data_IF_765976036023
#
_entry.id   IF_765976036023
#
_cell.length_a   1.000
_cell.length_b   1.000
_cell.length_c   1.000
_cell.angle_alpha   90.00
_cell.angle_beta   90.00
_cell.angle_gamma   90.00
#
_symmetry.space_group_name_H-M   'P 1'
#
loop_
_entity.id
_entity.type
_entity.pdbx_description
1 polymer ?
#
# COMPACT_ATOMS: atom_id res chain seq x y z
N UNK A 1 10.49 49.31 -39.30
CA UNK A 1 10.80 48.42 -39.85
C UNK A 1 11.59 47.52 -38.71
N UNK A 2 11.07 46.66 -38.19
CA UNK A 2 11.45 45.28 -37.13
C UNK A 2 12.81 44.47 -38.18
N UNK A 3 13.74 44.05 -37.51
CA UNK A 3 14.97 43.15 -38.27
C UNK A 3 14.57 41.90 -38.59
N UNK A 4 14.60 41.11 -39.34
CA UNK A 4 14.38 39.74 -39.22
C UNK A 4 15.07 38.94 -38.16
N UNK A 5 16.40 39.14 -38.17
CA UNK A 5 16.83 38.77 -37.13
C UNK A 5 16.05 38.61 -35.55
N UNK A 6 15.51 39.64 -35.17
CA UNK A 6 14.44 40.07 -34.09
C UNK A 6 13.20 39.45 -34.23
N UNK A 7 12.64 39.17 -35.27
CA UNK A 7 11.55 38.47 -35.36
C UNK A 7 11.87 36.89 -34.79
N UNK A 8 12.90 36.04 -35.88
CA UNK A 8 13.51 34.84 -35.50
C UNK A 8 14.25 34.75 -34.08
N UNK A 9 14.35 35.78 -33.23
CA UNK A 9 15.14 35.35 -31.80
C UNK A 9 13.61 35.52 -30.94
N UNK A 10 12.73 36.35 -31.25
CA UNK A 10 11.46 36.53 -29.95
C UNK A 10 10.44 35.15 -30.75
N UNK A 11 10.42 34.50 -31.85
CA UNK A 11 10.19 33.38 -32.24
C UNK A 11 11.05 32.21 -31.41
N UNK A 12 12.12 31.69 -31.54
CA UNK A 12 12.79 31.36 -30.56
C UNK A 12 12.37 31.06 -29.38
N UNK A 13 12.42 32.34 -28.43
CA UNK A 13 12.31 32.29 -27.14
C UNK A 13 10.91 31.73 -26.74
N UNK A 14 10.03 32.48 -27.93
CA UNK A 14 9.03 31.62 -27.46
C UNK A 14 8.32 30.50 -27.51
N UNK A 15 8.92 29.47 -28.22
CA UNK A 15 9.07 28.21 -28.55
C UNK A 15 9.65 27.53 -27.42
N UNK A 16 11.20 27.89 -27.06
CA UNK A 16 11.52 27.50 -25.86
C UNK A 16 10.70 27.77 -24.24
N UNK A 17 10.18 28.51 -24.45
CA UNK A 17 9.24 29.04 -23.41
C UNK A 17 7.78 27.89 -23.65
N UNK A 18 7.55 27.54 -24.74
CA UNK A 18 5.79 26.97 -24.46
C UNK A 18 6.47 25.60 -24.41
N UNK A 19 7.81 25.09 -24.72
CA UNK A 19 8.16 23.67 -24.20
C UNK A 19 8.15 23.63 -22.91
N UNK A 20 9.21 24.39 -22.22
CA UNK A 20 9.19 24.45 -20.90
C UNK A 20 8.36 24.43 -20.39
N UNK A 21 7.04 25.07 -20.68
CA UNK A 21 6.13 25.14 -19.75
C UNK A 21 4.99 24.09 -20.10
N UNK A 22 4.95 22.73 -21.22
CA UNK A 22 4.12 22.08 -21.45
C UNK A 22 4.36 21.02 -21.20
N UNK A 23 6.20 20.58 -20.58
CA UNK A 23 6.43 19.34 -20.26
C UNK A 23 5.54 18.97 -19.18
N UNK A 24 4.54 17.43 -19.32
CA UNK A 24 4.03 17.26 -18.19
C UNK A 24 4.96 16.78 -17.00
N UNK A 25 4.43 17.60 -15.79
CA UNK A 25 5.08 16.90 -14.96
C UNK A 25 5.34 15.70 -14.85
N UNK A 26 6.64 14.85 -15.31
CA UNK A 26 6.85 13.84 -14.74
C UNK A 26 7.18 13.07 -13.49
N UNK A 27 6.00 13.18 -12.31
CA UNK A 27 6.21 12.82 -10.87
C UNK A 27 6.64 11.34 -11.27
N UNK A 28 8.28 11.97 -10.47
CA UNK A 28 8.97 10.67 -10.40
C UNK A 28 8.16 9.83 -9.15
N UNK A 29 7.76 8.63 -9.86
CA UNK A 29 6.70 7.49 -8.77
C UNK A 29 8.06 7.03 -7.78
N UNK A 30 7.83 6.91 -6.55
CA UNK A 30 8.46 7.23 -5.97
C UNK A 30 9.07 5.57 -5.77
N UNK A 31 10.58 4.90 -5.47
CA UNK A 31 10.87 3.50 -5.22
C UNK A 31 10.46 3.22 -3.95
N UNK A 32 8.77 2.55 -3.98
CA UNK A 32 9.01 1.25 -2.63
C UNK A 32 9.30 0.42 -1.91
N UNK A 33 11.22 -0.15 -2.97
CA UNK A 33 11.97 -0.87 -2.45
C UNK A 33 12.54 -1.03 -1.25
N UNK A 34 12.57 -1.62 -0.27
CA UNK A 34 13.43 -1.89 0.97
C UNK A 34 12.76 -2.95 1.72
N UNK A 35 14.01 -2.71 2.69
CA UNK A 35 13.74 -3.51 4.26
C UNK A 35 13.28 -2.40 5.23
N UNK A 36 12.05 -2.82 5.77
CA UNK A 36 11.19 -1.85 6.46
C UNK A 36 11.47 -2.46 8.04
N UNK A 37 12.04 -2.11 9.15
CA UNK A 37 11.93 -2.48 10.58
C UNK A 37 11.47 -1.94 10.78
N UNK A 38 10.66 -2.42 11.43
CA UNK A 38 8.97 -2.12 12.96
C UNK A 38 9.83 -1.16 13.87
N UNK A 39 9.26 -0.40 14.15
CA UNK A 39 9.70 0.90 14.87
C UNK A 39 9.16 1.78 15.64
N UNK A 40 8.55 0.90 17.02
CA UNK A 40 7.15 1.53 17.86
C UNK A 40 8.25 2.27 18.89
N UNK A 41 8.57 3.71 18.88
CA UNK A 41 8.26 4.42 19.20
C UNK A 41 7.29 5.43 20.52
N UNK A 42 6.25 5.68 19.64
CA UNK A 42 5.26 6.02 20.17
C UNK A 42 4.17 4.81 20.25
N UNK A 43 3.18 5.46 21.30
CA UNK A 43 1.88 4.55 21.12
C UNK A 43 2.32 2.91 21.49
N UNK A 44 3.42 2.60 22.48
CA UNK A 44 4.04 1.22 22.22
C UNK A 44 2.78 0.52 23.07
N UNK A 45 1.52 1.15 23.89
CA UNK A 45 0.92 -0.03 24.42
C UNK A 45 -0.34 0.01 23.54
N UNK A 46 -0.49 0.93 22.52
CA UNK A 46 -1.30 0.31 22.15
C UNK A 46 -0.94 0.02 20.10
N UNK A 47 0.34 -0.23 19.66
CA UNK A 47 1.03 -0.71 19.04
C UNK A 47 1.83 -2.35 19.12
N UNK A 48 1.68 -2.21 20.53
CA UNK A 48 2.25 -3.87 20.95
C UNK A 48 1.35 -4.39 21.73
N UNK A 49 1.40 -4.46 23.38
CA UNK A 49 0.34 -5.24 24.21
C UNK A 49 -1.16 -5.11 23.46
N UNK A 50 -1.54 -3.85 22.87
CA UNK A 50 -2.77 -3.79 22.82
C UNK A 50 -3.31 -2.60 23.72
N UNK A 51 -4.59 -2.28 23.91
CA UNK A 51 -5.63 -1.79 24.76
C UNK A 51 -6.23 -2.48 25.91
N UNK A 52 -6.17 -2.14 27.27
CA UNK A 52 -6.75 -3.39 28.09
C UNK A 52 -7.99 -3.91 27.82
N UNK A 53 -7.93 -5.28 28.55
CA UNK A 53 -9.45 -5.75 28.06
C UNK A 53 -10.54 -4.74 28.87
N UNK A 54 -11.55 -4.92 28.06
CA UNK A 54 -12.94 -3.53 28.76
C UNK A 54 -12.49 -2.29 27.99
N UNK A 55 -11.56 -2.05 27.62
CA UNK A 55 -11.70 -0.78 26.72
C UNK A 55 -11.96 -0.36 25.57
N UNK A 56 -12.67 0.53 25.17
CA UNK A 56 -13.29 0.25 23.94
C UNK A 56 -13.47 1.95 23.30
N UNK A 57 -12.59 2.54 24.14
CA UNK A 57 -12.88 4.17 23.93
C UNK A 57 -13.00 4.40 22.37
N UNK A 58 -13.71 5.45 21.78
CA UNK A 58 -13.46 5.58 20.14
C UNK A 58 -13.76 4.38 19.18
N UNK A 59 -14.13 3.35 19.83
CA UNK A 59 -14.85 2.41 18.76
C UNK A 59 -16.57 2.32 19.11
N UNK A 60 -16.89 2.75 18.26
CA UNK A 60 -18.60 2.57 17.99
C UNK A 60 -19.27 1.13 17.96
N UNK A 61 -19.18 0.20 19.49
CA UNK A 61 -19.60 -1.05 19.07
C UNK A 61 -21.47 -0.72 19.56
N UNK A 62 -22.02 -1.52 18.52
CA UNK A 62 -23.15 -2.42 18.98
C UNK A 62 -23.43 -3.13 20.38
N UNK A 63 -24.43 -3.31 20.64
CA UNK A 63 -24.74 -4.01 21.77
C UNK A 63 -24.67 -5.53 21.58
N UNK A 64 -24.21 -6.44 20.38
CA UNK A 64 -23.54 -7.49 19.87
C UNK A 64 -22.50 -7.12 19.94
N UNK A 65 -22.03 -6.36 19.77
CA UNK A 65 -20.49 -6.00 19.53
C UNK A 65 -19.80 -5.96 21.23
N UNK A 66 -20.63 -5.41 22.39
CA UNK A 66 -20.21 -5.05 23.11
C UNK A 66 -20.38 -6.58 24.38
N UNK A 67 -21.30 -7.56 23.45
CA UNK A 67 -21.56 -8.90 24.17
C UNK A 67 -20.52 -9.91 23.73
N UNK A 68 -19.93 -9.43 22.59
CA UNK A 68 -18.76 -10.39 22.51
C UNK A 68 -17.90 -10.32 22.70
N UNK A 69 -17.35 -8.55 22.65
CA UNK A 69 -16.16 -7.99 23.62
C UNK A 69 -15.79 -8.60 24.99
N UNK A 70 -16.85 -8.79 25.71
CA UNK A 70 -17.28 -8.95 27.44
C UNK A 70 -17.38 -10.43 27.41
N UNK A 71 -17.34 -11.11 26.64
CA UNK A 71 -17.91 -12.60 26.28
C UNK A 71 -16.02 -12.99 25.99
N UNK A 72 -15.48 -12.67 25.35
CA UNK A 72 -13.86 -12.91 25.52
C UNK A 72 -13.12 -13.36 26.39
N UNK A 73 -11.99 -14.24 26.31
CA UNK A 73 -11.16 -14.90 26.62
C UNK A 73 -9.89 -15.61 26.67
N UNK A 74 -8.70 -14.99 27.30
CA UNK A 74 -7.47 -15.36 26.30
C UNK A 74 -7.03 -16.94 26.52
N UNK A 75 -7.86 -17.53 26.74
CA UNK A 75 -7.91 -19.69 26.76
C UNK A 75 -8.35 -19.64 24.69
N UNK A 76 -8.46 -19.02 24.53
CA UNK A 76 -9.34 -19.15 23.08
C UNK A 76 -7.73 -19.37 21.82
N UNK A 77 -6.98 -18.46 22.37
CA UNK A 77 -5.77 -18.13 21.54
C UNK A 77 -4.81 -19.20 22.30
N UNK A 78 -5.28 -20.26 23.12
CA UNK A 78 -4.85 -21.79 23.50
C UNK A 78 -5.08 -22.99 22.39
N UNK A 79 -6.07 -22.80 21.78
CA UNK A 79 -6.65 -23.75 20.84
C UNK A 79 -5.88 -24.46 19.98
N UNK A 80 -5.86 -25.14 19.43
CA UNK A 80 -5.45 -25.67 18.73
C UNK A 80 -5.31 -25.40 17.38
N UNK A 81 -7.00 -25.30 17.14
CA UNK A 81 -7.69 -24.90 15.82
C UNK A 81 -7.17 -23.34 15.33
N UNK A 82 -6.66 -22.32 16.64
CA UNK A 82 -6.32 -20.53 16.51
C UNK A 82 -5.11 -20.58 16.17
N UNK A 83 -4.20 -21.50 16.51
CA UNK A 83 -2.97 -21.56 16.26
C UNK A 83 -2.21 -21.54 15.35
N UNK A 84 -3.03 -21.37 14.05
CA UNK A 84 -2.13 -21.13 12.84
C UNK A 84 -3.41 -20.57 11.82
N UNK A 85 -4.31 -19.44 12.85
CA UNK A 85 -4.63 -18.84 11.46
C UNK A 85 -4.12 -17.78 11.38
N UNK A 86 -3.96 -17.94 9.72
CA UNK A 86 -2.94 -16.72 9.14
C UNK A 86 -3.48 -15.22 9.18
N UNK A 87 -2.62 -14.32 9.42
CA UNK A 87 -3.19 -13.25 9.38
C UNK A 87 -3.83 -12.60 8.18
N UNK A 88 -4.42 -11.75 7.73
CA UNK A 88 -4.70 -11.00 6.12
C UNK A 88 -3.33 -10.13 5.95
N UNK A 89 -3.01 -10.59 4.20
CA UNK A 89 -1.93 -9.95 3.94
C UNK A 89 -1.81 -8.51 3.63
N UNK A 90 -2.77 -7.95 4.09
CA UNK A 90 -2.68 -6.59 4.34
C UNK A 90 -2.78 -6.19 5.46
N UNK A 91 -1.88 -6.63 6.61
CA UNK A 91 -1.97 -6.53 7.74
C UNK A 91 -0.21 -5.87 7.77
N UNK A 92 0.08 -4.65 7.23
CA UNK A 92 1.22 -4.12 6.33
C UNK A 92 2.23 -4.00 7.56
N UNK A 93 1.81 -3.18 8.83
CA UNK A 93 2.96 -2.47 9.64
C UNK A 93 2.57 -3.02 11.40
N UNK A 94 1.84 -3.47 11.77
CA UNK A 94 1.31 -3.98 12.88
C UNK A 94 1.90 -5.18 13.77
N UNK A 95 2.58 -6.23 12.69
CA UNK A 95 3.16 -7.45 12.96
C UNK A 95 4.60 -7.71 12.08
N UNK A 96 5.42 -7.49 12.58
CA UNK A 96 6.78 -8.03 11.86
C UNK A 96 7.46 -6.56 10.62
N UNK A 97 8.88 -7.16 10.51
CA UNK A 97 9.53 -6.61 9.64
C UNK A 97 8.87 -6.45 8.31
N UNK A 98 8.71 -5.97 7.46
CA UNK A 98 8.45 -6.19 5.79
C UNK A 98 9.35 -5.64 4.79
N UNK A 99 9.79 -6.31 3.74
CA UNK A 99 10.60 -6.15 2.36
C UNK A 99 9.40 -6.02 1.30
N UNK A 100 9.68 -4.98 0.66
CA UNK A 100 9.32 -4.31 -0.80
C UNK A 100 9.82 -4.38 -1.49
N UNK A 101 9.49 -5.11 -2.49
CA UNK A 101 10.43 -4.83 -4.11
C UNK A 101 9.66 -4.90 -5.31
N UNK A 102 9.91 -4.27 -6.32
CA UNK A 102 8.86 -4.28 -7.77
C UNK A 102 9.19 -5.45 -8.59
N UNK A 103 8.62 -6.39 -9.27
CA UNK A 103 8.19 -7.02 -10.38
C UNK A 103 7.87 -6.04 -11.87
N UNK A 104 9.49 -6.07 -12.67
CA UNK A 104 9.49 -5.05 -14.01
C UNK A 104 9.29 -6.11 -14.88
N UNK A 105 8.36 -5.60 -16.13
CA UNK A 105 8.66 -5.61 -17.68
C UNK A 105 10.10 -5.81 -18.19
N UNK A 106 10.62 -6.59 -18.63
CA UNK A 106 11.74 -6.96 -19.15
C UNK A 106 12.36 -6.31 -20.22
N UNK A 107 11.24 -5.90 -21.16
CA UNK A 107 11.30 -5.55 -22.38
C UNK A 107 10.37 -3.81 -22.17
N UNK A 108 9.11 -3.66 -21.50
CA UNK A 108 8.94 -2.10 -21.48
C UNK A 108 9.20 -1.43 -20.10
N UNK A 109 10.23 -2.25 -19.30
CA UNK A 109 11.02 -1.49 -18.24
C UNK A 109 9.85 -1.10 -16.86
N UNK A 110 8.19 -1.22 -17.40
CA UNK A 110 7.34 -1.11 -16.42
C UNK A 110 7.33 -1.55 -15.67
N UNK A 111 6.51 -1.22 -14.01
CA UNK A 111 6.72 -2.04 -12.99
C UNK A 111 5.12 -2.56 -13.45
N UNK A 112 4.88 -4.03 -13.37
CA UNK A 112 4.08 -5.20 -13.53
C UNK A 112 3.26 -5.40 -12.27
N UNK A 113 4.18 -5.21 -11.04
CA UNK A 113 3.69 -5.33 -9.78
C UNK A 113 4.55 -4.54 -8.60
N UNK A 114 3.90 -4.49 -7.34
CA UNK A 114 4.72 -4.22 -6.34
C UNK A 114 4.35 -5.95 -5.40
N UNK A 115 5.91 -6.30 -4.66
CA UNK A 115 5.22 -7.49 -3.79
C UNK A 115 5.90 -6.78 -2.28
N UNK A 116 4.77 -7.11 -1.93
CA UNK A 116 5.26 -7.05 -0.14
C UNK A 116 5.42 -8.33 0.83
N UNK A 117 6.43 -8.39 1.27
CA UNK A 117 6.90 -9.94 2.10
C UNK A 117 6.76 -8.93 4.12
N UNK A 118 5.82 -10.09 4.85
CA UNK A 118 5.63 -9.64 6.41
C UNK A 118 6.58 -11.43 6.80
N UNK A 119 7.34 -10.53 7.59
CA UNK A 119 8.49 -11.33 8.01
C UNK A 119 7.95 -12.41 8.90
N UNK A 120 6.21 -11.83 9.91
CA UNK A 120 5.52 -12.54 10.73
C UNK A 120 4.67 -13.30 9.70
N UNK A 121 4.61 -15.45 9.87
CA UNK A 121 3.79 -15.79 9.27
C UNK A 121 4.38 -16.06 7.97
N UNK A 122 5.37 -15.18 6.97
CA UNK A 122 6.23 -15.09 5.48
C UNK A 122 5.14 -15.09 4.43
N UNK A 123 3.86 -13.75 4.96
CA UNK A 123 2.93 -13.27 4.00
C UNK A 123 3.53 -12.75 2.67
N UNK A 124 2.70 -12.77 1.81
CA UNK A 124 3.38 -12.34 0.74
C UNK A 124 1.51 -11.49 -0.05
N UNK A 125 1.92 -10.40 0.23
CA UNK A 125 0.91 -9.15 -1.16
C UNK A 125 1.67 -8.78 -2.41
N UNK A 126 0.72 -9.12 -3.23
CA UNK A 126 0.76 -8.84 -4.33
C UNK A 126 0.17 -7.83 -5.33
N UNK A 127 0.77 -6.66 -5.32
CA UNK A 127 -0.39 -5.74 -6.03
C UNK A 127 -0.09 -5.47 -7.63
N UNK A 128 -1.14 -5.67 -8.14
CA UNK A 128 -0.65 -5.63 -9.74
C UNK A 128 -0.90 -4.22 -10.24
N UNK A 129 0.01 -3.85 -10.93
CA UNK A 129 0.19 -2.37 -11.75
C UNK A 129 -0.69 -2.47 -13.60
N UNK A 130 -0.43 -3.31 -14.13
CA UNK A 130 -0.85 -3.37 -15.02
C UNK A 130 -2.23 -3.59 -15.39
N UNK A 131 -3.32 -3.18 -14.54
CA UNK A 131 -4.85 -3.35 -14.40
C UNK A 131 -5.43 -4.03 -15.26
N UNK A 132 -4.35 -5.03 -14.95
CA UNK A 132 -5.51 -6.85 -14.92
C UNK A 132 -6.81 -7.06 -14.00
N UNK A 133 -8.17 -7.49 -14.74
CA UNK A 133 -9.22 -7.35 -13.99
C UNK A 133 -9.46 -8.08 -12.76
N UNK A 134 -9.91 -7.80 -11.47
CA UNK A 134 -10.15 -8.63 -10.24
C UNK A 134 -10.77 -10.05 -10.84
N UNK A 135 -10.40 -11.01 -9.66
CA UNK A 135 -10.93 -12.20 -9.94
C UNK A 135 -12.51 -12.15 -9.81
N UNK A 136 -13.34 -13.38 -10.02
CA UNK A 136 -14.60 -13.04 -10.51
C UNK A 136 -15.17 -13.72 -9.07
N UNK A 137 -16.57 -13.40 -8.58
CA UNK A 137 -17.12 -13.10 -7.19
C UNK A 137 -16.77 -15.12 -7.03
N UNK A 138 -16.88 -15.68 -8.01
CA UNK A 138 -16.95 -17.40 -6.83
C UNK A 138 -15.23 -17.29 -7.61
N UNK A 139 -14.52 -16.71 -7.35
CA UNK A 139 -13.28 -16.96 -7.17
C UNK A 139 -12.90 -17.18 -5.90
N UNK A 140 -12.34 -18.81 -6.02
CA UNK A 140 -11.56 -19.67 -4.26
C UNK A 140 -10.67 -18.01 -3.37
N UNK A 141 -11.57 -17.74 -2.55
CA UNK A 141 -10.70 -16.94 -1.60
C UNK A 141 -9.69 -17.37 -1.14
N UNK A 142 -8.64 -16.12 -1.26
CA UNK A 142 -6.69 -17.09 -0.60
C UNK A 142 -6.41 -16.09 0.56
N UNK A 143 -5.82 -16.63 1.16
CA UNK A 143 -5.21 -15.94 2.32
C UNK A 143 -4.68 -14.63 2.23
N UNK A 144 -3.66 -14.57 0.63
CA UNK A 144 -3.17 -13.68 0.08
C UNK A 144 -4.02 -12.51 -0.40
N UNK A 145 -4.92 -12.99 -0.90
CA UNK A 145 -6.54 -11.77 -1.70
C UNK A 145 -5.84 -11.71 -2.93
N UNK A 146 -6.23 -10.96 -3.87
CA UNK A 146 -5.54 -10.35 -4.57
C UNK A 146 -5.77 -8.40 -4.77
N UNK A 147 -4.87 -7.93 -5.16
CA UNK A 147 -4.75 -6.49 -5.38
C UNK A 147 -4.35 -5.71 -6.57
N UNK A 148 -5.12 -4.48 -6.85
CA UNK A 148 -4.60 -3.57 -7.83
C UNK A 148 -4.14 -2.51 -7.31
N UNK A 149 -2.88 -1.92 -7.90
CA UNK A 149 -2.32 -0.86 -7.47
C UNK A 149 -2.32 0.26 -9.01
N UNK A 150 -2.77 1.70 -8.39
CA UNK A 150 -2.76 3.02 -9.35
C UNK A 150 -1.73 3.96 -8.63
N UNK A 151 -0.91 4.62 -9.43
CA UNK A 151 -0.74 5.42 -9.02
C UNK A 151 -1.21 6.72 -9.36
N UNK A 152 -1.58 8.15 -8.33
CA UNK A 152 -2.07 9.14 -9.44
C UNK A 152 -1.51 10.27 -8.54
N UNK A 153 -0.70 11.02 -9.47
CA UNK A 153 0.27 12.02 -9.47
C UNK A 153 1.62 11.29 -8.62
N UNK A 154 1.60 11.79 -6.96
CA UNK A 154 2.53 10.98 -5.98
C UNK A 154 2.06 10.23 -4.89
N UNK A 155 0.43 10.05 -5.31
CA UNK A 155 -0.64 8.76 -4.10
C UNK A 155 -0.15 7.67 -4.96
N UNK A 156 0.05 6.71 -4.04
CA UNK A 156 -0.06 5.22 -4.55
C UNK A 156 -0.95 4.59 -3.55
N UNK A 157 -1.96 4.27 -4.55
CA UNK A 157 -3.50 3.40 -4.20
C UNK A 157 -3.24 1.87 -4.56
N UNK A 158 -3.52 0.96 -3.37
CA UNK A 158 -4.22 -0.14 -3.93
C UNK A 158 -5.66 -0.50 -3.15
N UNK A 159 -5.71 -0.89 -4.00
CA UNK A 159 -7.58 -1.79 -4.11
C UNK A 159 -7.19 -3.24 -3.73
N UNK A 160 -7.78 -3.83 -3.29
CA UNK A 160 -8.34 -5.56 -3.10
C UNK A 160 -9.98 -6.13 -3.22
#
# INVERSE_FOLDING_TARGET
MISLKTVHFVSASLLAFVVLFSTPSVFAQIDLSGDWAVRIQEDQTWRGPGSDLGEYQGIPLSTAGRLRASSWDASINTLPEKQCNPLPADDFTDIGAIRIWKEVDPITQQVIAWHEYTEWQAQERIIWMDGRPHPSKYAPHTWQGFSTGKWEGNQFSAYS
#
